data_IF_334893922972
#
_entry.id   IF_334893922972
#
_cell.length_a   1.000
_cell.length_b   1.000
_cell.length_c   1.000
_cell.angle_alpha   90.00
_cell.angle_beta   90.00
_cell.angle_gamma   90.00
#
_symmetry.space_group_name_H-M   'P 1'
#
loop_
_entity.id
_entity.type
_entity.pdbx_description
1 polymer ?
#
# COMPACT_ATOMS: atom_id res chain seq x y z
N UNK A 1 9.73 -8.18 -31.54
CA UNK A 1 7.93 -9.51 -31.88
C UNK A 1 7.32 -9.24 -30.01
N UNK A 2 7.91 -8.69 -29.29
CA UNK A 2 7.36 -7.69 -28.10
C UNK A 2 6.02 -6.80 -27.99
N UNK A 3 6.89 -6.07 -28.85
CA UNK A 3 6.04 -4.72 -28.96
C UNK A 3 4.52 -4.57 -29.45
N UNK A 4 4.18 -5.64 -30.45
CA UNK A 4 3.16 -5.77 -31.21
C UNK A 4 1.67 -6.06 -30.08
N UNK A 5 2.14 -6.70 -29.31
CA UNK A 5 1.08 -7.69 -27.98
C UNK A 5 0.44 -6.76 -27.34
N UNK A 6 1.55 -6.26 -26.76
CA UNK A 6 1.09 -4.77 -25.81
C UNK A 6 -0.59 -3.44 -26.50
N UNK A 7 0.44 -3.67 -27.98
CA UNK A 7 -0.57 -2.58 -28.19
C UNK A 7 -1.66 -3.36 -28.94
N UNK A 8 -1.86 -4.54 -29.25
CA UNK A 8 -2.88 -5.11 -29.79
C UNK A 8 -3.40 -5.28 -28.54
N UNK A 9 -3.23 -5.38 -27.57
CA UNK A 9 -4.38 -5.29 -26.23
C UNK A 9 -4.82 -3.94 -25.55
N UNK A 10 -4.24 -3.02 -26.45
CA UNK A 10 -4.47 -1.53 -25.55
C UNK A 10 -5.53 -1.33 -27.06
N UNK A 11 -5.47 -1.49 -28.20
CA UNK A 11 -6.14 -1.42 -29.26
C UNK A 11 -7.70 -2.23 -28.95
N UNK A 12 -7.73 -3.11 -28.14
CA UNK A 12 -8.28 -4.38 -27.87
C UNK A 12 -9.20 -3.51 -26.72
N UNK A 13 -8.55 -3.19 -25.59
CA UNK A 13 -9.20 -2.36 -24.28
C UNK A 13 -9.68 -0.95 -25.23
N UNK A 14 -9.06 -0.20 -25.58
CA UNK A 14 -9.71 1.07 -26.61
C UNK A 14 -11.37 0.83 -27.13
N UNK A 15 -11.10 -0.34 -27.93
CA UNK A 15 -12.41 -0.85 -28.40
C UNK A 15 -13.55 -1.28 -27.51
N UNK A 16 -13.32 -2.48 -26.88
CA UNK A 16 -14.25 -2.53 -25.67
C UNK A 16 -14.42 -1.35 -24.58
N UNK A 17 -14.03 -0.40 -24.63
CA UNK A 17 -14.35 1.08 -23.95
C UNK A 17 -15.11 2.08 -24.81
N UNK A 18 -14.69 2.14 -26.15
CA UNK A 18 -16.01 2.82 -26.97
C UNK A 18 -17.32 2.07 -27.58
N UNK A 19 -17.46 0.97 -27.09
CA UNK A 19 -18.48 -0.21 -27.34
C UNK A 19 -19.39 -0.04 -26.25
N UNK A 20 -19.05 0.63 -25.04
CA UNK A 20 -19.99 0.52 -23.99
C UNK A 20 -20.63 1.77 -23.85
N UNK A 21 -22.12 1.85 -24.93
CA UNK A 21 -22.99 2.64 -24.60
C UNK A 21 -23.36 2.91 -23.24
N UNK A 22 -23.49 4.10 -22.74
CA UNK A 22 -24.00 4.68 -21.51
C UNK A 22 -25.29 3.88 -21.36
N UNK A 23 -25.11 2.73 -20.90
CA UNK A 23 -26.68 2.39 -20.00
C UNK A 23 -26.40 3.30 -18.91
N UNK A 24 -27.66 3.86 -18.50
CA UNK A 24 -28.48 5.17 -17.70
C UNK A 24 -28.28 4.29 -16.56
N UNK A 25 -27.12 4.07 -15.49
CA UNK A 25 -27.62 3.73 -14.65
C UNK A 25 -28.37 4.30 -13.80
N UNK A 26 -29.72 3.50 -13.57
CA UNK A 26 -31.39 4.22 -12.86
C UNK A 26 -30.27 3.91 -11.30
N UNK A 27 -29.86 4.92 -11.01
CA UNK A 27 -29.63 4.50 -9.67
C UNK A 27 -30.59 5.20 -8.61
N UNK A 28 -30.60 4.16 -8.04
CA UNK A 28 -31.43 3.99 -6.62
C UNK A 28 -30.53 4.55 -5.55
N UNK A 29 -30.41 5.61 -5.29
CA UNK A 29 -29.59 6.31 -4.23
C UNK A 29 -30.00 5.34 -2.86
N UNK A 30 -29.29 4.51 -2.53
CA UNK A 30 -29.12 3.63 -2.00
C UNK A 30 -28.38 4.33 -1.00
N UNK A 31 -28.78 5.38 0.23
CA UNK A 31 -27.74 6.02 0.95
C UNK A 31 -27.21 4.63 1.54
N UNK A 32 -25.70 4.16 0.91
CA UNK A 32 -24.86 3.52 1.55
C UNK A 32 -24.05 4.01 2.76
N UNK A 33 -24.82 4.09 4.03
CA UNK A 33 -23.87 4.42 5.72
C UNK A 33 -23.10 3.71 4.81
N UNK A 34 -22.12 4.49 4.57
CA UNK A 34 -20.14 4.03 5.00
C UNK A 34 -19.65 3.95 5.86
N UNK A 35 -19.46 2.39 7.08
CA UNK A 35 -19.35 2.49 8.32
C UNK A 35 -17.79 3.20 8.02
N UNK A 36 -17.48 4.21 8.83
CA UNK A 36 -16.08 4.71 9.19
C UNK A 36 -15.16 3.63 9.35
N UNK A 37 -14.09 3.47 8.50
CA UNK A 37 -13.09 2.27 9.03
C UNK A 37 -12.16 3.32 9.34
N UNK A 38 -11.43 2.56 10.01
CA UNK A 38 -9.54 2.54 10.78
C UNK A 38 -8.78 2.29 9.68
N UNK A 39 -8.00 3.21 9.09
CA UNK A 39 -6.71 2.83 7.92
C UNK A 39 -5.79 3.16 8.73
N UNK A 40 -4.94 2.58 8.16
CA UNK A 40 -3.39 2.67 8.45
C UNK A 40 -2.48 2.54 7.31
N UNK A 41 -1.81 3.77 6.82
CA UNK A 41 -0.56 3.62 5.90
C UNK A 41 0.60 3.81 5.95
N UNK A 42 1.09 3.31 5.59
CA UNK A 42 3.08 3.13 6.00
C UNK A 42 3.04 4.42 4.01
N UNK A 43 4.17 5.04 4.79
CA UNK A 43 4.90 6.27 3.33
C UNK A 43 3.29 6.69 3.40
N UNK A 44 3.22 7.69 3.90
CA UNK A 44 2.11 8.78 3.65
C UNK A 44 2.20 9.91 3.92
N UNK A 45 3.55 10.61 4.03
CA UNK A 45 3.81 12.40 3.58
C UNK A 45 3.65 12.23 2.27
N UNK A 46 4.18 11.62 1.41
CA UNK A 46 4.11 12.09 0.21
C UNK A 46 3.90 11.63 -0.88
N UNK A 47 3.60 11.60 -2.11
CA UNK A 47 3.24 10.96 -3.54
C UNK A 47 1.97 10.32 -3.36
N UNK A 48 2.13 9.05 -3.51
CA UNK A 48 1.07 8.11 -3.33
C UNK A 48 0.59 7.83 -2.43
N UNK A 49 1.42 7.82 -1.15
CA UNK A 49 0.86 7.08 0.45
C UNK A 49 0.27 8.80 0.98
N UNK A 50 0.46 9.97 0.28
CA UNK A 50 -0.33 11.29 0.48
C UNK A 50 -1.72 11.34 0.34
N UNK A 51 -1.85 10.95 -1.27
CA UNK A 51 -2.88 10.83 -2.24
C UNK A 51 -4.50 9.65 -1.71
N UNK A 52 -2.93 8.89 -1.20
CA UNK A 52 -4.03 7.43 -0.65
C UNK A 52 -5.08 7.79 0.91
N UNK A 53 -4.05 9.15 2.23
CA UNK A 53 -4.50 9.35 3.28
C UNK A 53 -5.17 10.46 3.19
N UNK A 54 -5.50 10.91 2.05
CA UNK A 54 -6.17 12.46 1.86
C UNK A 54 -7.89 11.80 1.27
N UNK A 55 -7.67 10.59 0.27
CA UNK A 55 -8.78 10.14 -0.47
C UNK A 55 -9.37 9.60 0.95
N UNK A 56 -8.95 8.34 1.75
CA UNK A 56 -9.63 7.98 2.75
C UNK A 56 -10.11 8.85 3.62
N UNK A 57 -9.49 9.97 4.36
CA UNK A 57 -9.92 11.38 4.96
C UNK A 57 -11.20 11.94 4.48
N UNK A 58 -11.34 11.94 3.22
CA UNK A 58 -12.12 12.79 2.27
C UNK A 58 -13.46 11.86 2.33
N UNK A 59 -13.30 10.67 2.59
CA UNK A 59 -14.35 10.02 2.45
C UNK A 59 -14.79 9.25 3.94
N UNK A 60 -14.39 10.32 5.08
CA UNK A 60 -14.63 10.19 5.97
C UNK A 60 -14.75 8.64 6.97
N UNK A 61 -13.11 8.22 6.49
CA UNK A 61 -12.38 7.57 7.07
C UNK A 61 -11.29 8.18 8.42
N UNK A 62 -11.63 7.51 9.53
CA UNK A 62 -10.17 7.70 10.93
C UNK A 62 -8.71 6.91 10.21
N UNK A 63 -8.03 7.84 9.90
CA UNK A 63 -6.90 7.40 8.96
C UNK A 63 -5.27 7.81 10.12
N UNK A 64 -4.15 7.09 10.06
CA UNK A 64 -3.50 7.71 10.85
C UNK A 64 -2.43 6.86 9.57
N UNK A 65 -0.91 7.76 9.39
CA UNK A 65 -0.70 6.89 9.01
C UNK A 65 1.41 7.12 9.74
N UNK A 66 2.21 6.86 8.98
CA UNK A 66 3.63 6.38 9.33
C UNK A 66 4.65 7.12 8.23
N UNK A 67 5.60 7.97 7.90
CA UNK A 67 6.82 8.18 7.33
C UNK A 67 7.94 8.71 8.25
N UNK A 68 8.64 8.48 7.50
CA UNK A 68 10.42 8.61 7.68
C UNK A 68 11.07 9.98 7.99
N UNK A 69 9.74 10.76 7.01
CA UNK A 69 9.87 12.17 6.57
C UNK A 69 8.84 12.82 7.70
N UNK A 70 9.54 13.69 8.88
CA UNK A 70 9.11 14.16 9.65
C UNK A 70 8.12 14.93 9.37
N UNK A 71 9.27 16.27 8.80
CA UNK A 71 8.08 17.69 8.81
C UNK A 71 6.72 17.53 7.46
N UNK A 72 7.47 16.85 6.24
CA UNK A 72 6.35 16.43 5.26
C UNK A 72 5.37 15.57 6.10
N UNK A 73 5.52 14.95 6.56
CA UNK A 73 4.35 13.92 7.94
C UNK A 73 3.02 14.80 8.78
N UNK A 74 4.15 15.99 9.37
CA UNK A 74 3.62 16.90 10.57
C UNK A 74 2.68 17.82 9.34
N UNK A 75 3.02 18.61 8.12
CA UNK A 75 2.41 19.07 7.63
C UNK A 75 1.12 18.30 6.59
N UNK A 76 1.05 16.86 6.68
CA UNK A 76 0.29 15.95 5.61
C UNK A 76 -0.99 16.33 6.68
N UNK A 77 -0.59 15.74 8.42
CA UNK A 77 -1.17 15.74 8.80
C UNK A 77 -2.26 16.88 9.39
N UNK A 78 -1.64 17.65 9.58
CA UNK A 78 -1.83 19.48 9.72
C UNK A 78 -3.54 19.57 8.55
N UNK A 79 -2.67 19.05 7.41
CA UNK A 79 -3.66 19.45 6.08
C UNK A 79 -4.88 18.89 6.30
N UNK A 80 -4.67 17.09 6.38
CA UNK A 80 -5.91 15.62 6.61
C UNK A 80 -6.47 16.13 7.77
N UNK A 81 -6.04 16.41 9.03
CA UNK A 81 -6.70 16.39 10.06
C UNK A 81 -6.65 14.63 10.89
N UNK A 82 -5.53 14.30 10.14
CA UNK A 82 -5.45 12.32 10.26
C UNK A 82 -3.99 12.79 11.30
N UNK A 83 -4.01 11.24 12.31
CA UNK A 83 -2.56 10.81 13.08
C UNK A 83 -1.38 10.76 12.10
N UNK A 84 -0.30 11.39 12.49
CA UNK A 84 0.83 11.22 11.90
C UNK A 84 1.55 10.47 12.97
N UNK A 85 2.87 9.70 12.69
CA UNK A 85 3.67 8.91 13.65
C UNK A 85 5.06 8.59 12.87
N UNK A 86 6.19 9.62 13.41
CA UNK A 86 7.26 9.89 12.98
C UNK A 86 8.06 8.39 13.45
N UNK A 87 8.03 7.44 11.89
CA UNK A 87 8.77 5.91 12.20
C UNK A 87 9.36 5.92 10.72
N UNK A 88 10.78 4.86 10.71
CA UNK A 88 11.50 4.03 9.33
C UNK A 88 10.90 3.02 9.56
N UNK A 89 10.08 2.79 8.53
CA UNK A 89 9.20 1.07 8.38
C UNK A 89 10.70 -0.03 8.22
N UNK A 90 11.85 0.76 8.37
CA UNK A 90 12.90 -1.04 8.20
C UNK A 90 13.33 -0.79 9.77
N UNK A 91 12.97 -0.06 10.64
CA UNK A 91 12.68 -0.39 12.35
C UNK A 91 11.59 -1.17 12.45
N UNK A 92 11.87 -2.40 12.79
CA UNK A 92 10.72 -3.15 12.92
C UNK A 92 10.31 -3.04 14.56
N UNK A 93 11.11 -2.70 15.60
CA UNK A 93 10.38 -2.03 16.80
C UNK A 93 9.37 -0.95 16.50
N UNK A 94 10.31 -0.21 16.45
CA UNK A 94 9.45 1.32 15.72
C UNK A 94 8.04 1.16 15.04
N UNK A 95 7.86 0.50 13.82
CA UNK A 95 6.90 -0.03 13.71
C UNK A 95 6.20 -0.80 14.50
N UNK A 96 5.96 -1.69 14.64
CA UNK A 96 5.60 -2.79 15.87
C UNK A 96 4.59 -1.78 16.98
N UNK A 97 5.72 -1.10 17.69
CA UNK A 97 5.27 -0.06 18.66
C UNK A 97 4.51 1.13 18.35
N UNK A 98 4.51 1.58 16.68
CA UNK A 98 3.28 2.67 16.27
C UNK A 98 2.12 1.78 15.73
N UNK A 99 2.14 0.69 15.09
CA UNK A 99 0.55 -0.06 15.30
C UNK A 99 0.07 -0.58 16.78
N UNK A 100 0.85 -0.76 17.63
CA UNK A 100 0.21 -1.25 19.19
C UNK A 100 -0.87 0.05 19.69
N UNK A 101 0.37 1.28 19.74
CA UNK A 101 -0.52 2.58 19.53
C UNK A 101 -1.43 2.89 19.28
N UNK A 102 -1.86 2.81 17.80
CA UNK A 102 -2.89 2.57 16.73
C UNK A 102 -4.06 1.51 17.76
N UNK A 103 -3.85 0.52 18.08
CA UNK A 103 -4.57 -0.45 18.20
C UNK A 103 -5.09 -0.20 20.00
N UNK A 104 -4.29 0.28 20.98
CA UNK A 104 -4.50 0.99 21.94
C UNK A 104 -5.26 2.31 21.91
N UNK A 105 -5.46 2.80 21.34
CA UNK A 105 -6.50 4.00 20.84
C UNK A 105 -7.35 3.54 20.21
N UNK A 106 -7.49 2.67 19.16
CA UNK A 106 -8.72 2.71 18.04
C UNK A 106 -9.18 1.39 18.52
N UNK A 107 -8.57 0.20 19.43
CA UNK A 107 -9.30 -0.69 19.77
C UNK A 107 -8.77 -1.92 18.17
N UNK A 108 -8.56 -1.30 17.20
CA UNK A 108 -8.58 -2.21 16.03
C UNK A 108 -8.00 -1.50 14.82
N UNK A 109 -7.78 -2.10 13.73
CA UNK A 109 -7.26 -1.23 12.67
C UNK A 109 -7.93 -2.12 11.48
N UNK A 110 -8.92 -1.23 10.68
CA UNK A 110 -9.88 -2.35 9.24
C UNK A 110 -9.00 -2.21 8.27
N UNK A 111 -8.32 -1.39 7.92
CA UNK A 111 -7.52 -1.35 6.72
C UNK A 111 -6.19 -1.51 7.02
N UNK A 112 -5.21 -1.73 5.73
CA UNK A 112 -3.78 -1.66 6.10
C UNK A 112 -3.09 -1.27 4.49
N UNK A 113 -2.70 -0.46 3.84
CA UNK A 113 -2.00 -0.03 3.13
C UNK A 113 -0.74 0.22 3.28
N UNK A 114 0.24 -0.82 2.80
CA UNK A 114 1.37 -1.03 2.85
C UNK A 114 2.07 -0.60 1.66
N UNK A 115 2.57 0.90 1.53
CA UNK A 115 2.91 1.45 0.81
C UNK A 115 4.35 2.15 0.61
N UNK A 116 4.54 2.22 1.52
CA UNK A 116 6.05 2.61 1.94
C UNK A 116 7.34 1.77 1.32
N UNK A 117 8.11 2.79 0.45
CA UNK A 117 9.19 2.19 -0.53
C UNK A 117 9.94 3.29 -0.87
N UNK A 118 11.33 2.53 -1.61
CA UNK A 118 12.61 3.04 -1.74
C UNK A 118 12.75 2.55 -2.73
N UNK A 119 13.30 2.91 -4.06
CA UNK A 119 13.76 2.66 -5.45
C UNK A 119 15.26 3.00 -5.32
N UNK A 120 16.19 2.32 -5.60
CA UNK A 120 17.92 2.35 -6.41
C UNK A 120 17.94 2.18 -7.63
N UNK A 121 18.54 2.89 -8.44
CA UNK A 121 19.05 2.49 -9.56
C UNK A 121 20.39 2.19 -9.94
N UNK A 122 21.53 1.16 -9.71
CA UNK A 122 22.87 1.24 -10.24
C UNK A 122 23.14 0.25 -10.62
N UNK A 123 24.07 0.28 -11.70
CA UNK A 123 24.66 -1.01 -12.36
C UNK A 123 25.15 -2.10 -11.28
N UNK A 124 24.77 -3.13 -11.94
CA UNK A 124 24.98 -4.23 -10.85
C UNK A 124 26.29 -4.06 -9.80
N UNK A 125 27.36 -3.86 -10.82
CA UNK A 125 28.86 -4.06 -10.12
C UNK A 125 29.02 -2.90 -9.83
N UNK A 126 28.17 -1.91 -9.13
CA UNK A 126 28.48 -0.74 -8.24
C UNK A 126 26.93 -1.06 -6.84
N UNK A 127 26.47 -1.60 -7.46
CA UNK A 127 24.88 -2.19 -6.74
C UNK A 127 25.94 -2.76 -5.47
N UNK A 128 26.13 -2.07 -4.01
CA UNK A 128 26.27 -2.96 -2.87
C UNK A 128 25.23 -4.22 -2.05
N UNK A 129 25.38 -4.57 -1.87
CA UNK A 129 24.43 -6.19 -1.23
C UNK A 129 23.84 -5.21 0.11
N UNK A 130 24.64 -3.71 0.71
CA UNK A 130 24.21 -3.37 1.73
C UNK A 130 22.81 -2.53 1.04
N UNK A 131 22.57 -1.86 -0.23
CA UNK A 131 21.67 -1.45 -0.35
C UNK A 131 20.60 -2.35 -0.95
N UNK A 132 20.89 -3.27 -1.46
CA UNK A 132 20.07 -4.87 -1.83
C UNK A 132 19.24 -5.15 -0.25
N UNK A 133 19.65 -5.17 0.61
CA UNK A 133 18.87 -5.73 2.30
C UNK A 133 18.50 -3.97 2.35
N UNK A 134 18.59 -3.39 2.10
CA UNK A 134 18.25 -2.09 2.60
C UNK A 134 16.99 -1.83 1.81
N UNK A 135 17.21 -2.07 0.49
CA UNK A 135 15.67 -2.19 -0.38
C UNK A 135 14.94 -2.91 0.01
N UNK A 136 15.39 -4.29 0.37
CA UNK A 136 14.27 -5.02 1.09
C UNK A 136 13.72 -4.52 2.18
N UNK A 137 14.72 -4.49 3.33
CA UNK A 137 13.96 -4.04 4.46
C UNK A 137 13.19 -2.38 4.92
N UNK A 138 13.07 -1.99 3.75
CA UNK A 138 12.32 -0.91 3.70
C UNK A 138 10.80 -0.91 2.81
N UNK A 139 10.98 -2.08 1.84
CA UNK A 139 9.74 -2.21 0.94
C UNK A 139 8.98 -3.78 0.91
N UNK A 140 10.05 -4.49 1.56
CA UNK A 140 9.31 -5.95 1.27
C UNK A 140 8.31 -6.37 2.97
N UNK A 141 10.08 -6.20 3.99
CA UNK A 141 9.88 -6.83 5.36
C UNK A 141 8.42 -5.73 6.35
N UNK A 142 8.38 -4.98 6.03
CA UNK A 142 7.10 -4.01 6.57
C UNK A 142 5.48 -4.74 6.08
N UNK A 143 5.70 -4.98 4.88
CA UNK A 143 4.26 -5.91 4.52
C UNK A 143 4.11 -7.33 5.62
N UNK A 144 5.23 -7.99 5.71
CA UNK A 144 5.27 -9.09 6.84
C UNK A 144 4.65 -8.34 8.38
N UNK A 145 5.64 -7.72 8.98
CA UNK A 145 5.33 -6.82 9.63
C UNK A 145 3.87 -6.87 10.24
N UNK A 146 3.71 -5.54 9.25
CA UNK A 146 2.30 -5.35 9.59
C UNK A 146 1.06 -6.21 9.69
N UNK A 147 1.47 -7.11 8.24
CA UNK A 147 0.60 -8.11 8.14
C UNK A 147 -0.07 -8.79 9.35
N UNK A 148 1.22 -9.49 10.17
CA UNK A 148 1.25 -10.26 11.21
C UNK A 148 1.26 -9.55 12.56
N UNK A 149 1.50 -8.67 12.83
CA UNK A 149 1.01 -7.89 13.48
C UNK A 149 -0.88 -7.39 14.11
N UNK A 150 -1.44 -7.40 12.81
CA UNK A 150 -3.17 -7.40 12.74
C UNK A 150 -3.62 -8.50 13.16
N UNK A 151 -2.38 -10.09 12.51
CA UNK A 151 -2.99 -11.48 12.65
C UNK A 151 -3.35 -11.66 14.48
N UNK A 152 -1.68 -10.74 15.07
CA UNK A 152 -1.93 -11.91 16.45
C UNK A 152 -2.86 -10.77 17.20
N UNK A 153 -3.19 -9.21 16.29
CA UNK A 153 -4.14 -8.68 17.53
C UNK A 153 -5.63 -9.35 17.04
N UNK A 154 -6.01 -9.58 16.42
CA UNK A 154 -7.12 -10.20 15.44
C UNK A 154 -7.14 -11.77 16.79
N UNK A 155 -6.00 -12.19 16.89
CA UNK A 155 -6.00 -13.72 17.34
C UNK A 155 -6.19 -13.46 18.70
N UNK A 156 -6.14 -12.32 19.48
CA UNK A 156 -6.13 -12.15 20.68
C UNK A 156 -7.45 -11.46 21.19
N UNK A 157 -8.33 -11.30 20.11
CA UNK A 157 -9.51 -10.75 20.64
C UNK A 157 -10.69 -12.09 20.92
N UNK A 158 -11.64 -11.57 21.62
CA UNK A 158 -12.68 -12.94 21.97
C UNK A 158 -13.69 -12.86 20.79
N UNK A 159 -13.77 -11.50 20.12
CA UNK A 159 -14.63 -11.61 19.24
C UNK A 159 -14.11 -9.89 18.40
N UNK A 160 -13.40 -11.29 17.10
CA UNK A 160 -12.55 -10.70 16.34
C UNK A 160 -13.31 -9.92 15.26
N UNK A 161 -13.26 -9.03 14.92
CA UNK A 161 -13.08 -8.18 13.62
C UNK A 161 -13.92 -8.35 12.12
N UNK A 162 -15.08 -8.81 11.72
CA UNK A 162 -15.09 -9.66 11.00
C UNK A 162 -14.71 -9.05 9.12
N UNK A 163 -14.10 -8.09 9.45
CA UNK A 163 -13.84 -6.98 8.77
C UNK A 163 -12.13 -6.36 8.41
N UNK A 164 -11.35 -7.44 7.40
CA UNK A 164 -9.65 -6.72 7.67
C UNK A 164 -9.78 -6.60 6.06
N UNK A 165 -9.07 -5.37 5.73
CA UNK A 165 -8.00 -5.22 3.92
C UNK A 165 -6.62 -5.34 4.45
N UNK A 166 -6.03 -6.22 3.53
CA UNK A 166 -4.61 -5.19 3.44
C UNK A 166 -4.36 -4.90 1.61
N UNK A 167 -3.65 -3.58 1.62
CA UNK A 167 -3.26 -3.58 0.34
C UNK A 167 -1.63 -3.16 0.33
N UNK A 168 -1.09 -4.15 -0.17
CA UNK A 168 0.06 -3.58 -0.91
C UNK A 168 0.87 -3.01 -2.13
N UNK A 169 1.20 -1.72 -2.31
CA UNK A 169 1.53 -1.59 -3.35
C UNK A 169 2.57 -1.92 -3.98
N UNK A 170 2.60 -2.36 -5.11
CA UNK A 170 3.50 -3.26 -5.55
C UNK A 170 3.98 -2.34 -6.70
N UNK A 171 4.38 -2.95 -8.14
CA UNK A 171 4.57 -2.26 -9.33
C UNK A 171 4.91 -2.97 -10.36
N UNK A 172 4.45 -2.42 -11.78
CA UNK A 172 4.98 -3.30 -12.76
C UNK A 172 6.38 -3.86 -12.90
N UNK A 173 7.43 -3.43 -12.25
CA UNK A 173 8.15 -3.82 -11.79
C UNK A 173 8.74 -5.50 -11.35
N UNK A 174 7.74 -5.86 -10.84
CA UNK A 174 7.55 -7.64 -10.37
C UNK A 174 7.56 -8.37 -12.01
N UNK A 175 6.92 -7.90 -13.16
CA UNK A 175 7.05 -8.53 -14.51
C UNK A 175 7.70 -7.88 -15.61
N UNK A 176 8.35 -6.48 -15.39
CA UNK A 176 9.17 -5.77 -16.23
C UNK A 176 10.05 -5.04 -15.52
N UNK A 177 10.93 -5.68 -15.72
CA UNK A 177 12.30 -5.07 -14.89
C UNK A 177 13.06 -4.15 -16.00
N UNK A 178 14.30 -3.48 -15.58
CA UNK A 178 14.80 -2.71 -16.57
C UNK A 178 16.69 -2.65 -15.76
N UNK A 179 17.27 -2.70 -16.61
CA UNK A 179 18.94 -2.48 -15.81
C UNK A 179 19.04 -2.46 -14.56
N UNK A 180 19.86 -2.61 -13.67
CA UNK A 180 20.02 -1.50 -12.27
C UNK A 180 18.81 -1.46 -11.53
N UNK A 181 17.67 -2.27 -11.95
CA UNK A 181 17.22 -2.20 -10.59
C UNK A 181 16.36 -3.38 -9.69
N UNK A 182 17.59 -4.13 -10.08
CA UNK A 182 17.54 -5.76 -9.56
C UNK A 182 17.23 -5.69 -7.44
N UNK A 183 17.38 -5.15 -6.95
CA UNK A 183 17.06 -4.96 -5.29
C UNK A 183 15.69 -4.16 -5.34
N UNK A 184 15.08 -3.41 -5.98
CA UNK A 184 13.69 -2.85 -6.27
C UNK A 184 12.51 -4.10 -6.80
N UNK A 185 12.99 -4.53 -8.20
CA UNK A 185 12.21 -5.65 -8.59
C UNK A 185 12.33 -7.23 -7.99
N UNK A 186 13.08 -7.38 -7.04
CA UNK A 186 13.23 -8.50 -6.48
C UNK A 186 12.27 -7.80 -5.21
N UNK A 187 12.14 -6.73 -4.69
CA UNK A 187 11.28 -6.29 -3.38
C UNK A 187 9.80 -6.27 -4.07
N UNK A 188 9.45 -5.76 -4.90
CA UNK A 188 8.11 -5.74 -5.65
C UNK A 188 7.59 -7.59 -6.04
N UNK A 189 8.57 -8.28 -6.55
CA UNK A 189 8.31 -9.58 -7.08
C UNK A 189 8.12 -10.28 -5.38
N UNK A 190 8.71 -9.90 -4.65
CA UNK A 190 8.39 -10.19 -3.25
C UNK A 190 7.34 -9.99 -2.73
N UNK A 191 6.55 -8.84 -2.30
CA UNK A 191 5.40 -8.12 -2.03
C UNK A 191 4.44 -8.77 -2.62
N UNK A 192 4.75 -9.12 -4.57
CA UNK A 192 3.56 -9.97 -5.15
C UNK A 192 3.14 -11.34 -4.33
N UNK A 193 4.34 -12.10 -4.21
CA UNK A 193 4.06 -13.28 -3.82
C UNK A 193 3.60 -13.45 -2.37
N UNK A 194 4.38 -12.52 -1.18
CA UNK A 194 4.10 -12.80 -0.01
C UNK A 194 2.58 -12.28 -0.09
N UNK A 195 1.90 -11.77 -1.07
CA UNK A 195 0.66 -11.06 -1.29
C UNK A 195 -0.36 -12.35 -1.09
N UNK A 196 -0.11 -13.18 -2.00
CA UNK A 196 -0.84 -14.63 -2.24
C UNK A 196 -0.56 -15.83 -0.85
N UNK A 197 0.15 -15.58 0.02
CA UNK A 197 0.58 -16.66 1.00
C UNK A 197 -0.08 -15.50 2.53
N UNK A 198 0.11 -14.42 2.55
CA UNK A 198 -0.78 -13.55 3.36
C UNK A 198 -2.25 -13.91 2.98
N UNK A 199 -2.90 -13.94 1.75
CA UNK A 199 -4.00 -13.85 1.88
C UNK A 199 -4.71 -15.02 2.43
N UNK A 200 -4.11 -16.31 2.13
CA UNK A 200 -4.45 -17.76 2.51
C UNK A 200 -4.38 -17.86 4.19
N UNK A 201 -3.04 -17.27 4.74
CA UNK A 201 -2.90 -17.57 6.50
C UNK A 201 -3.86 -16.42 6.64
N UNK A 202 -4.51 -15.29 6.30
CA UNK A 202 -5.13 -14.34 6.64
C UNK A 202 -6.71 -14.06 7.25
N UNK A 203 -6.93 -15.27 5.98
CA UNK A 203 -7.89 -15.19 5.40
C UNK A 203 -9.33 -15.71 7.20
N UNK A 204 -8.54 -16.84 7.89
CA UNK A 204 -9.36 -17.21 9.35
C UNK A 204 -10.15 -16.54 9.96
N UNK A 205 -9.18 -15.04 9.59
CA UNK A 205 -9.29 -13.53 10.63
C UNK A 205 -10.38 -12.51 9.41
N UNK A 206 -10.77 -13.06 8.63
CA UNK A 206 -11.59 -12.20 7.67
C UNK A 206 -10.84 -11.36 6.92
N UNK A 207 -9.59 -11.85 6.83
CA UNK A 207 -8.35 -10.41 6.37
C UNK A 207 -8.74 -10.86 4.76
N UNK A 208 -8.72 -9.90 4.07
CA UNK A 208 -8.14 -9.88 2.55
C UNK A 208 -6.90 -9.62 2.12
N UNK A 209 -6.22 -10.00 1.46
CA UNK A 209 -5.42 -9.09 1.04
C UNK A 209 -4.98 -9.01 -0.65
N UNK A 210 -4.35 -7.96 -1.21
CA UNK A 210 -4.66 -7.69 -2.04
C UNK A 210 -3.19 -6.65 -2.44
N UNK A 211 -2.57 -6.67 -3.81
CA UNK A 211 -1.85 -5.44 -4.18
C UNK A 211 -2.27 -4.97 -5.46
N UNK A 212 -1.68 -3.80 -5.71
CA UNK A 212 -1.91 -2.81 -6.57
C UNK A 212 -0.29 -2.53 -7.36
N UNK A 213 -0.03 -2.65 -8.67
CA UNK A 213 0.58 -2.61 -9.68
C UNK A 213 1.05 -1.44 -9.89
N UNK A 214 0.91 -0.31 -9.49
CA UNK A 214 1.30 1.22 -10.51
C UNK A 214 2.09 0.83 -11.42
N UNK A 215 2.33 1.52 -12.70
CA UNK A 215 2.95 1.73 -13.56
C UNK A 215 4.06 2.94 -13.27
N UNK A 216 4.13 3.71 -14.39
CA UNK A 216 4.94 5.25 -13.62
C UNK A 216 3.87 6.24 -13.58
N UNK A 217 3.75 6.56 -11.86
CA UNK A 217 3.22 7.92 -11.58
C UNK A 217 4.19 8.92 -11.06
N UNK A 218 3.86 10.17 -11.62
CA UNK A 218 4.23 11.06 -11.28
C UNK A 218 3.56 12.20 -10.04
N UNK A 219 4.72 11.84 -9.31
CA UNK A 219 4.30 12.36 -7.63
C UNK A 219 4.77 13.82 -7.41
N UNK A 220 5.72 14.17 -8.04
CA UNK A 220 6.26 15.34 -8.42
C UNK A 220 5.55 16.34 -9.53
N UNK A 221 5.62 17.93 -9.24
CA UNK A 221 5.29 18.99 -10.13
C UNK A 221 7.27 19.19 -10.45
N UNK A 222 6.97 18.84 -11.38
CA UNK A 222 8.35 19.26 -12.29
C UNK A 222 8.17 20.52 -12.48
N UNK A 223 8.92 21.32 -11.61
CA UNK A 223 9.24 22.80 -12.63
C UNK A 223 10.46 23.41 -13.47
#
# INVERSE_FOLDING_TARGET
MADNYLEKKYEEYKSRKEGRTNHPYNGRKTTVIHKTRRVFVTGGAEGIGKAIVRAFRSAGHRVAFCDRNEAAGKETALQTGTSFFHVDVSDQEALENCMQQIFKEWGDIDIIINNAGISCFSPITETGVEDFDRILSVNLRPVFITSRRLAIHRQSQEAPNPFGRIVNICSTRYLMSEPGSEGYAASKGGIYSLTHALALSLAQWHITVNSISPGWIETRDYE
#
